data_IF_825588474259
#
_entry.id   IF_825588474259
#
_cell.length_a   1.000
_cell.length_b   1.000
_cell.length_c   1.000
_cell.angle_alpha   90.00
_cell.angle_beta   90.00
_cell.angle_gamma   90.00
#
_symmetry.space_group_name_H-M   'P 1'
#
loop_
_entity.id
_entity.type
_entity.pdbx_description
1 polymer ?
#
# COMPACT_ATOMS: atom_id res chain seq x y z
N UNK A 1 -20.06 -26.90 32.60
CA UNK A 1 -20.61 -26.02 31.71
C UNK A 1 -19.35 -25.51 30.46
N UNK A 2 -19.31 -26.23 29.91
CA UNK A 2 -17.68 -26.12 28.79
C UNK A 2 -18.35 -25.82 27.31
N UNK A 3 -17.51 -24.13 27.34
CA UNK A 3 -17.91 -23.31 27.02
C UNK A 3 -18.12 -23.92 24.76
N UNK A 4 -18.81 -23.49 24.12
CA UNK A 4 -19.35 -23.80 23.26
C UNK A 4 -17.74 -23.54 22.24
N UNK A 5 -17.30 -24.38 21.48
CA UNK A 5 -16.14 -24.17 20.27
C UNK A 5 -16.56 -22.92 19.52
N UNK A 6 -15.76 -21.93 19.43
CA UNK A 6 -15.80 -20.45 18.51
C UNK A 6 -16.48 -21.24 17.12
N UNK A 7 -17.45 -20.66 16.17
CA UNK A 7 -17.63 -20.78 15.48
C UNK A 7 -16.95 -20.50 14.19
N UNK A 8 -15.73 -19.63 13.91
CA UNK A 8 -15.19 -19.11 13.08
C UNK A 8 -13.72 -19.98 13.33
N UNK A 9 -12.93 -20.89 12.15
CA UNK A 9 -11.90 -21.08 12.46
C UNK A 9 -10.70 -19.98 12.25
N UNK A 10 -9.81 -20.29 13.26
CA UNK A 10 -9.42 -18.85 14.07
C UNK A 10 -8.28 -18.18 12.52
N UNK A 11 -8.69 -16.86 11.66
CA UNK A 11 -8.44 -16.80 10.18
C UNK A 11 -6.78 -16.72 10.44
N UNK A 12 -5.68 -17.75 9.06
CA UNK A 12 -4.43 -17.12 9.24
C UNK A 12 -3.84 -15.18 9.10
N UNK A 13 -5.07 -14.59 9.26
CA UNK A 13 -5.15 -13.10 9.45
C UNK A 13 -3.80 -12.75 10.63
N UNK A 14 -3.05 -12.37 10.16
CA UNK A 14 -2.22 -11.58 11.29
C UNK A 14 -2.92 -10.62 11.80
N UNK A 15 -3.39 -10.30 12.82
CA UNK A 15 -4.33 -8.99 13.42
C UNK A 15 -2.76 -8.12 13.50
N UNK A 16 -3.01 -6.45 13.24
CA UNK A 16 -2.34 -5.51 13.91
C UNK A 16 -2.42 -5.59 15.42
N UNK A 17 -1.15 -5.39 16.36
CA UNK A 17 -1.05 -4.67 17.85
C UNK A 17 -1.70 -3.15 17.76
N UNK A 18 -2.47 -2.90 18.78
CA UNK A 18 -2.95 -1.73 19.17
C UNK A 18 -1.76 -0.40 19.29
N UNK A 19 -1.11 -1.05 19.59
CA UNK A 19 0.61 0.15 19.16
C UNK A 19 1.13 -0.17 18.40
N UNK A 20 1.51 0.00 17.39
CA UNK A 20 2.55 0.00 16.11
C UNK A 20 3.33 1.25 15.79
N UNK A 21 4.31 1.15 15.16
CA UNK A 21 4.95 2.79 14.22
C UNK A 21 4.19 2.57 13.03
N UNK A 22 4.21 4.19 12.79
CA UNK A 22 3.22 4.64 11.31
C UNK A 22 4.40 5.20 10.81
N UNK A 23 4.15 5.72 9.53
CA UNK A 23 4.52 6.38 8.78
C UNK A 23 3.63 7.46 7.73
N UNK A 24 3.21 8.43 7.44
CA UNK A 24 2.50 8.90 6.50
C UNK A 24 3.47 9.37 5.34
N UNK A 25 3.15 9.08 4.08
CA UNK A 25 3.40 8.77 2.81
C UNK A 25 2.88 9.92 1.77
N UNK A 26 4.09 11.20 1.37
CA UNK A 26 2.98 11.08 -0.42
C UNK A 26 3.47 10.25 -1.41
N UNK A 27 1.83 10.12 -1.66
CA UNK A 27 1.96 9.05 -2.85
C UNK A 27 1.40 9.76 -4.08
N UNK A 28 2.24 9.96 -5.10
CA UNK A 28 1.90 10.89 -6.71
C UNK A 28 1.65 9.54 -7.95
N UNK A 29 0.57 9.59 -8.45
CA UNK A 29 0.33 8.61 -8.93
C UNK A 29 0.25 9.71 -10.44
N UNK A 30 0.88 9.17 -11.42
CA UNK A 30 0.66 9.98 -12.82
C UNK A 30 -0.30 9.48 -13.63
N UNK A 31 -1.19 10.18 -14.06
CA UNK A 31 -2.41 9.63 -15.18
C UNK A 31 -2.47 9.41 -16.28
N UNK A 32 -2.97 8.83 -17.25
CA UNK A 32 -2.51 8.57 -18.81
C UNK A 32 -2.90 10.16 -19.56
N UNK A 33 -3.60 11.39 -18.76
CA UNK A 33 -3.09 12.14 -19.41
C UNK A 33 -1.94 13.36 -19.01
N UNK A 34 -1.14 12.95 -18.28
CA UNK A 34 -0.11 13.46 -17.74
C UNK A 34 -0.26 14.27 -16.25
N UNK A 35 -1.63 14.49 -15.81
CA UNK A 35 -1.58 14.85 -14.71
C UNK A 35 -1.30 14.41 -13.66
N UNK A 36 -0.82 14.84 -12.64
CA UNK A 36 -0.29 14.22 -11.23
C UNK A 36 -1.37 14.19 -9.87
N UNK A 37 -1.97 13.19 -9.44
CA UNK A 37 -2.45 12.85 -8.66
C UNK A 37 -2.20 12.71 -7.59
N UNK A 38 -2.14 13.46 -6.00
CA UNK A 38 -0.81 13.43 -5.00
C UNK A 38 -2.15 12.97 -4.25
N UNK A 39 -1.78 12.10 -3.26
CA UNK A 39 -2.63 11.44 -1.94
C UNK A 39 -1.23 11.72 -0.47
N UNK A 40 -1.93 11.48 0.07
CA UNK A 40 -0.85 10.91 1.87
C UNK A 40 -1.87 9.80 2.09
N UNK A 41 -1.18 8.88 2.15
CA UNK A 41 -1.36 7.74 2.76
C UNK A 41 -0.50 7.54 3.79
N UNK A 42 -1.20 6.66 5.37
CA UNK A 42 -0.26 6.29 6.21
C UNK A 42 -0.29 4.90 6.18
N UNK A 43 0.87 4.56 6.50
CA UNK A 43 1.28 2.86 6.33
C UNK A 43 1.87 2.50 7.85
N UNK A 44 1.39 1.17 8.16
CA UNK A 44 1.80 0.67 9.74
C UNK A 44 2.39 -0.72 9.63
N UNK A 45 3.68 -0.55 10.65
CA UNK A 45 4.58 -1.41 10.06
C UNK A 45 4.35 -2.61 11.35
N UNK A 46 4.99 -3.99 11.50
CA UNK A 46 4.98 -5.01 12.08
C UNK A 46 5.83 -4.29 13.60
N UNK A 47 5.43 -4.09 14.95
CA UNK A 47 6.38 -4.07 16.17
C UNK A 47 7.56 -5.30 16.29
N UNK A 48 7.49 -6.23 15.63
CA UNK A 48 8.54 -7.11 15.83
C UNK A 48 9.60 -6.75 14.58
N UNK A 49 9.21 -6.43 13.54
CA UNK A 49 9.52 -6.15 12.00
C UNK A 49 9.57 -5.03 11.71
N UNK A 50 9.77 -3.98 12.15
CA UNK A 50 9.49 -2.48 11.73
C UNK A 50 9.69 -2.06 10.17
N UNK A 51 10.76 -2.81 9.57
CA UNK A 51 10.48 -2.91 7.83
C UNK A 51 8.71 -3.48 7.19
N UNK A 52 8.60 -4.07 7.99
CA UNK A 52 7.52 -4.82 6.65
C UNK A 52 6.16 -4.04 6.87
N UNK A 53 5.62 -3.28 6.37
CA UNK A 53 4.28 -2.88 6.30
C UNK A 53 3.24 -4.13 6.79
N UNK A 54 2.21 -3.54 7.52
CA UNK A 54 0.75 -4.98 7.52
C UNK A 54 -0.13 -4.22 7.91
N UNK A 55 -0.22 -2.63 7.25
CA UNK A 55 -1.57 -1.94 6.87
C UNK A 55 -0.98 -0.97 6.23
N UNK A 56 -2.15 -0.61 5.63
CA UNK A 56 -2.28 1.54 5.24
C UNK A 56 -3.71 2.09 5.13
N UNK A 57 -3.13 3.26 5.21
CA UNK A 57 -4.65 3.82 5.40
C UNK A 57 -4.63 5.60 4.35
N UNK A 58 -5.97 5.51 3.84
CA UNK A 58 -6.15 6.53 3.34
C UNK A 58 -6.04 7.92 4.02
N UNK A 59 -5.21 9.10 4.18
CA UNK A 59 -5.40 9.97 4.80
C UNK A 59 -5.57 11.42 4.53
N UNK A 60 -5.65 11.91 3.47
CA UNK A 60 -6.10 13.10 2.54
C UNK A 60 -5.49 13.12 1.08
N UNK A 61 -6.03 14.23 0.21
CA UNK A 61 -5.38 14.42 -1.05
C UNK A 61 -7.14 14.90 -2.09
N UNK A 62 -7.78 14.25 -1.90
CA UNK A 62 -9.00 14.15 -2.45
C UNK A 62 -10.14 14.96 -1.72
N UNK A 63 -10.94 15.65 -2.57
CA UNK A 63 -12.11 16.38 -1.64
C UNK A 63 -12.81 15.45 -1.34
N UNK A 64 -13.48 15.81 -0.06
CA UNK A 64 -14.08 15.12 0.61
C UNK A 64 -15.43 15.12 0.48
N UNK A 65 -16.06 13.88 0.64
CA UNK A 65 -17.45 13.30 -0.04
C UNK A 65 -17.17 12.99 -1.35
N UNK A 66 -15.64 13.29 -2.24
CA UNK A 66 -15.62 12.41 -3.63
C UNK A 66 -16.01 11.18 -3.86
N UNK A 67 -16.59 9.95 -4.85
CA UNK A 67 -16.84 9.21 -5.12
C UNK A 67 -15.08 8.13 -4.63
N UNK A 68 -14.04 8.78 -5.78
CA UNK A 68 -12.88 7.97 -5.65
C UNK A 68 -11.82 8.18 -4.20
N UNK A 69 -12.72 9.30 -3.46
CA UNK A 69 -11.99 9.28 -1.93
C UNK A 69 -12.39 7.80 -1.48
N UNK A 70 -13.73 7.44 -1.52
CA UNK A 70 -14.45 6.43 -1.17
C UNK A 70 -13.51 5.37 -1.76
N UNK A 71 -13.38 5.03 -2.79
CA UNK A 71 -13.01 3.87 -3.91
C UNK A 71 -11.27 3.45 -2.90
N UNK A 72 -10.52 4.88 -2.73
CA UNK A 72 -9.47 4.94 -2.63
C UNK A 72 -9.25 4.09 -0.55
N UNK A 73 -10.04 4.76 -0.03
CA UNK A 73 -10.46 4.04 1.38
C UNK A 73 -10.02 2.88 1.40
N UNK A 74 -11.23 2.29 0.43
CA UNK A 74 -11.66 0.82 -0.02
C UNK A 74 -10.19 0.05 -0.53
N UNK A 75 -9.80 0.25 -0.80
CA UNK A 75 -8.72 -0.10 -1.60
C UNK A 75 -7.18 0.00 -0.40
N UNK A 76 -7.33 0.66 0.23
CA UNK A 76 -6.20 0.78 0.90
C UNK A 76 -6.65 0.08 2.04
N UNK A 77 -7.90 -0.39 2.65
CA UNK A 77 -8.39 -1.74 3.44
C UNK A 77 -8.13 -2.89 3.14
N UNK A 78 -8.30 -3.14 1.47
CA UNK A 78 -8.32 -4.61 0.74
C UNK A 78 -6.30 -4.74 0.79
N UNK A 79 -5.96 -3.66 0.80
CA UNK A 79 -4.64 -3.55 0.33
C UNK A 79 -4.44 -4.58 1.80
N UNK A 80 -4.55 -3.59 3.00
CA UNK A 80 -4.29 -4.09 4.53
C UNK A 80 -4.51 -5.47 4.49
N UNK A 81 -6.04 -5.90 4.18
CA UNK A 81 -6.16 -7.35 4.37
C UNK A 81 -4.95 -8.37 3.79
N UNK A 82 -4.80 -7.97 2.63
CA UNK A 82 -3.64 -8.59 1.97
C UNK A 82 -2.08 -8.58 2.72
N UNK A 83 -2.11 -8.06 3.08
CA UNK A 83 -0.81 -7.75 3.99
C UNK A 83 -0.97 -8.70 5.37
N UNK A 84 -1.99 -8.19 5.91
CA UNK A 84 -2.45 -9.30 6.98
C UNK A 84 -2.49 -10.63 6.84
N UNK A 85 -2.65 -11.56 5.59
CA UNK A 85 -2.33 -12.95 5.06
C UNK A 85 -1.16 -13.03 4.60
N UNK A 86 -0.47 -12.06 4.84
CA UNK A 86 1.30 -12.79 4.58
C UNK A 86 1.44 -12.34 3.10
N UNK A 87 0.49 -11.41 2.04
CA UNK A 87 0.93 -11.15 1.19
C UNK A 87 1.86 -10.17 1.08
N UNK A 88 2.96 -10.14 0.63
CA UNK A 88 4.57 -9.27 1.07
C UNK A 88 3.50 -7.87 -0.54
N UNK A 89 4.06 -6.72 -0.23
CA UNK A 89 4.02 -5.57 -0.96
C UNK A 89 4.21 -5.42 -2.62
N UNK A 90 5.38 -5.96 -3.13
CA UNK A 90 5.83 -6.72 -4.36
C UNK A 90 4.96 -7.57 -4.99
N UNK A 91 4.62 -8.70 -4.23
CA UNK A 91 3.76 -9.73 -4.84
C UNK A 91 2.21 -8.64 -5.25
N UNK A 92 1.44 -7.67 -4.36
CA UNK A 92 0.11 -7.14 -4.70
C UNK A 92 0.43 -6.11 -5.83
N UNK A 93 1.31 -5.31 -5.69
CA UNK A 93 1.68 -4.77 -6.72
C UNK A 93 2.11 -5.14 -7.94
N UNK A 94 3.11 -6.35 -8.44
CA UNK A 94 2.87 -7.40 -9.02
C UNK A 94 1.54 -7.42 -9.59
N UNK A 95 0.82 -7.86 -9.41
CA UNK A 95 -0.75 -8.41 -9.98
C UNK A 95 -1.66 -7.11 -9.91
N UNK A 96 -0.86 -5.89 -10.21
CA UNK A 96 -2.22 -4.78 -10.02
C UNK A 96 -1.78 -3.92 -11.67
N UNK A 97 -3.07 -3.77 -12.36
CA UNK A 97 -2.97 -3.13 -13.45
C UNK A 97 -1.35 -2.38 -13.93
N UNK A 98 -1.05 -2.64 -15.27
CA UNK A 98 0.02 -1.32 -15.38
C UNK A 98 -0.43 -0.75 -16.90
N UNK A 99 0.22 0.08 -17.16
CA UNK A 99 0.13 0.59 -18.40
C UNK A 99 1.99 0.69 -19.59
N UNK A 100 1.75 0.36 -20.44
CA UNK A 100 2.73 0.85 -21.70
C UNK A 100 2.93 2.06 -21.29
N UNK A 101 4.51 2.53 -21.30
CA UNK A 101 4.68 3.76 -21.32
C UNK A 101 5.87 4.08 -22.62
N UNK A 102 5.79 4.97 -23.23
CA UNK A 102 6.88 5.21 -23.79
C UNK A 102 7.80 6.14 -23.37
N UNK A 103 7.40 7.20 -22.98
CA UNK A 103 8.59 8.12 -21.97
C UNK A 103 8.26 7.69 -20.53
N UNK A 104 8.56 6.55 -20.24
CA UNK A 104 9.00 5.93 -18.81
C UNK A 104 10.06 7.35 -18.21
N UNK A 105 10.14 8.52 -18.29
CA UNK A 105 10.45 9.59 -17.44
C UNK A 105 10.27 9.43 -16.02
N UNK A 106 11.50 9.16 -15.61
CA UNK A 106 11.84 8.60 -13.78
C UNK A 106 11.83 9.24 -13.23
N UNK A 107 10.90 10.16 -13.05
CA UNK A 107 10.51 11.12 -11.94
C UNK A 107 9.18 11.41 -11.22
N UNK A 108 8.53 10.55 -11.64
CA UNK A 108 7.01 10.41 -10.58
C UNK A 108 6.32 9.37 -11.00
N UNK A 109 6.57 8.38 -9.83
CA UNK A 109 5.39 7.21 -9.87
C UNK A 109 6.14 5.60 -11.06
N UNK A 110 6.95 5.56 -11.19
CA UNK A 110 7.99 4.35 -11.87
C UNK A 110 8.77 3.87 -10.73
N UNK A 111 8.29 2.65 -10.29
CA UNK A 111 8.72 1.15 -9.73
C UNK A 111 9.46 0.75 -9.99
N UNK A 112 10.71 0.72 -9.58
CA UNK A 112 11.62 -0.79 -10.62
C UNK A 112 11.15 -2.35 -9.86
N UNK A 113 10.56 -2.70 -10.19
CA UNK A 113 10.25 -4.18 -10.44
C UNK A 113 12.09 -4.92 -10.36
N UNK A 114 12.01 -5.60 -9.49
CA UNK A 114 13.45 -6.36 -8.89
C UNK A 114 13.83 -6.92 -10.47
N UNK A 115 14.74 -6.46 -11.04
CA UNK A 115 15.03 -7.38 -12.54
C UNK A 115 14.62 -6.93 -14.40
N UNK A 116 13.26 -6.02 -13.64
CA UNK A 116 12.67 -5.74 -14.75
C UNK A 116 12.63 -4.06 -15.25
N UNK A 117 12.07 -3.60 -16.39
CA UNK A 117 12.34 -2.29 -16.27
C UNK A 117 11.65 -1.40 -15.61
N UNK A 118 11.46 0.40 -15.54
CA UNK A 118 10.52 0.92 -14.71
C UNK A 118 8.95 0.24 -14.70
N UNK A 119 8.00 0.02 -13.92
CA UNK A 119 6.68 -0.07 -13.96
C UNK A 119 5.93 1.25 -13.41
N UNK A 120 5.08 1.08 -14.68
CA UNK A 120 4.28 2.34 -14.58
C UNK A 120 2.78 1.45 -14.44
N UNK A 121 2.31 2.14 -13.06
CA UNK A 121 0.60 1.82 -12.40
C UNK A 121 -0.20 2.30 -13.06
N UNK A 122 -1.55 1.29 -14.23
CA UNK A 122 -2.41 2.18 -14.31
C UNK A 122 -3.70 2.29 -13.63
N UNK A 123 -3.14 2.20 -12.31
CA UNK A 123 -4.39 2.41 -10.89
C UNK A 123 -3.43 2.96 -9.78
N UNK A 124 -4.02 3.67 -9.12
CA UNK A 124 -4.03 4.66 -7.93
C UNK A 124 -3.74 3.43 -6.85
N UNK A 125 -4.63 2.36 -6.66
CA UNK A 125 -3.99 1.48 -6.26
C UNK A 125 -2.86 0.24 -6.08
N UNK A 126 -2.63 0.08 -7.40
CA UNK A 126 -1.39 -0.04 -7.56
C UNK A 126 -0.04 0.73 -7.59
N UNK A 127 -0.56 2.07 -7.53
CA UNK A 127 0.43 3.27 -7.10
C UNK A 127 0.94 3.11 -5.67
N UNK A 128 -0.28 2.88 -4.88
CA UNK A 128 0.04 2.79 -2.96
C UNK A 128 1.02 1.36 -2.57
N UNK A 129 0.34 0.20 -3.68
CA UNK A 129 0.97 -0.59 -3.33
C UNK A 129 2.33 -0.83 -3.67
N UNK A 130 3.02 -0.68 -4.05
CA UNK A 130 4.25 -0.10 -5.17
C UNK A 130 4.51 0.59 -4.11
N UNK A 131 4.09 1.68 -3.49
CA UNK A 131 5.34 2.53 -2.37
C UNK A 131 5.20 2.02 -1.21
N UNK A 132 4.49 0.80 -0.94
CA UNK A 132 4.85 -0.58 0.39
C UNK A 132 5.58 -0.77 0.25
N UNK A 133 6.38 -1.32 -0.61
CA UNK A 133 7.56 -1.60 -1.20
C UNK A 133 8.43 -1.21 -0.64
N UNK A 134 8.96 0.25 -0.51
CA UNK A 134 9.81 0.88 0.03
C UNK A 134 9.98 1.00 1.56
N UNK A 135 11.30 0.81 1.89
CA UNK A 135 11.32 0.91 3.27
C UNK A 135 11.06 2.10 4.04
N UNK A 136 10.81 1.99 4.93
CA UNK A 136 10.44 3.41 5.68
C UNK A 136 11.74 4.29 5.49
N UNK A 137 11.40 5.56 6.10
CA UNK A 137 12.52 7.05 5.86
C UNK A 137 13.17 6.61 7.24
N UNK A 138 12.72 5.91 8.05
CA UNK A 138 13.20 6.23 9.19
C UNK A 138 14.20 4.94 9.64
N UNK A 139 13.91 3.86 8.35
CA UNK A 139 15.14 2.43 8.68
C UNK A 139 16.39 2.68 8.52
N UNK A 140 16.24 3.57 7.62
CA UNK A 140 17.76 3.88 7.06
C UNK A 140 18.72 4.72 8.02
N UNK A 141 17.93 5.42 9.20
CA UNK A 141 18.74 6.27 9.82
C UNK A 141 19.11 5.43 11.28
N UNK A 142 19.01 4.23 11.23
CA UNK A 142 18.89 3.39 12.54
C UNK A 142 20.74 2.37 12.54
N UNK A 143 20.86 2.81 11.09
CA UNK A 143 22.48 2.32 11.01
C UNK A 143 23.99 3.03 11.69
#
# INVERSE_FOLDING_TARGET
MTAAPDPNPQSDRQRPSNRRLLETRKVEHVRPDGNVTRILVTVGYDPTDPARPIEVFYSEGFRSGSDIKFTVQDACVLISLLLQHGVPPERIASSMATRESEDADLTSGAFARRGDGPVVYGSLAGTIAAQLAVPPGWAEEAE
#
